data_IF_199211866913
#
_entry.id   IF_199211866913
#
_cell.length_a   1.000
_cell.length_b   1.000
_cell.length_c   1.000
_cell.angle_alpha   90.00
_cell.angle_beta   90.00
_cell.angle_gamma   90.00
#
_symmetry.space_group_name_H-M   'P 1'
#
loop_
_entity.id
_entity.type
_entity.pdbx_description
1 polymer ?
#
# COMPACT_ATOMS: atom_id res chain seq x y z
N UNK A 1 -8.49 31.65 7.57
CA UNK A 1 -7.90 32.66 6.93
C UNK A 1 -6.83 33.14 7.76
N UNK A 2 -5.36 32.75 7.78
CA UNK A 2 -4.53 33.44 8.64
C UNK A 2 -2.96 32.90 8.58
N UNK A 3 -1.82 33.18 8.59
CA UNK A 3 -0.36 32.67 9.48
C UNK A 3 -0.37 31.24 9.76
N UNK A 4 -0.08 30.38 8.80
CA UNK A 4 0.45 29.46 9.60
C UNK A 4 1.21 29.23 10.50
N UNK A 5 1.27 28.39 12.02
CA UNK A 5 1.98 28.58 12.61
C UNK A 5 2.84 26.86 12.59
N UNK A 6 3.66 26.83 13.57
CA UNK A 6 4.29 25.60 14.08
C UNK A 6 2.71 24.39 14.75
N UNK A 7 2.62 25.30 15.62
CA UNK A 7 1.18 24.51 16.08
C UNK A 7 0.13 24.50 15.07
N UNK A 8 -0.16 24.96 14.36
CA UNK A 8 -1.06 24.47 13.37
C UNK A 8 -0.66 23.30 12.56
N UNK A 9 0.80 22.89 11.63
CA UNK A 9 1.31 21.77 11.53
C UNK A 9 0.97 20.81 12.71
N UNK A 10 1.31 20.82 13.53
CA UNK A 10 1.04 19.49 14.49
C UNK A 10 -0.87 19.01 15.03
N UNK A 11 -1.21 20.37 14.62
CA UNK A 11 -2.98 20.10 15.08
C UNK A 11 -3.26 19.64 13.37
N UNK A 12 -2.73 19.94 12.18
CA UNK A 12 -3.55 19.47 11.34
C UNK A 12 -3.16 18.38 10.28
N UNK A 13 -1.75 17.89 11.14
CA UNK A 13 -1.01 16.31 11.46
C UNK A 13 -0.11 16.62 9.90
N UNK A 14 0.64 17.74 9.88
CA UNK A 14 1.75 17.97 8.47
C UNK A 14 2.83 18.26 9.23
N UNK A 15 4.32 17.93 8.77
CA UNK A 15 5.27 18.81 9.30
C UNK A 15 5.52 20.35 8.69
N UNK A 16 6.27 20.78 9.87
CA UNK A 16 6.82 21.95 9.40
C UNK A 16 8.10 22.38 8.98
N UNK A 17 8.68 21.38 9.84
CA UNK A 17 10.20 21.43 9.66
C UNK A 17 10.64 20.00 8.75
N UNK A 18 11.80 20.57 7.95
CA UNK A 18 12.43 19.81 7.09
C UNK A 18 13.07 18.13 8.07
N UNK A 19 13.27 18.11 9.31
CA UNK A 19 14.02 16.44 10.01
C UNK A 19 12.72 16.87 11.69
N UNK A 20 13.01 15.69 11.77
CA UNK A 20 12.92 16.13 13.34
C UNK A 20 13.00 17.16 14.15
N UNK A 21 12.53 17.86 14.84
CA UNK A 21 12.82 18.67 15.85
C UNK A 21 12.59 18.70 17.24
N UNK A 22 13.48 18.73 17.90
CA UNK A 22 13.34 18.78 20.05
C UNK A 22 13.49 20.43 20.00
N UNK A 23 12.19 21.01 20.47
CA UNK A 23 12.09 22.33 20.53
C UNK A 23 13.63 22.43 22.15
N UNK A 24 14.43 23.16 22.13
CA UNK A 24 15.06 23.00 23.38
C UNK A 24 14.93 24.07 24.69
N UNK A 25 13.72 24.53 24.76
CA UNK A 25 12.69 25.43 25.63
C UNK A 25 11.68 24.57 26.16
N UNK A 26 11.19 24.48 25.25
CA UNK A 26 9.66 23.59 25.78
C UNK A 26 9.84 21.67 25.67
N UNK A 27 10.72 21.54 25.45
CA UNK A 27 11.08 20.15 25.29
C UNK A 27 10.15 19.51 24.21
N UNK A 28 9.32 19.49 23.18
CA UNK A 28 8.60 19.31 22.54
C UNK A 28 8.69 19.07 21.43
N UNK A 29 8.60 17.42 20.91
CA UNK A 29 8.64 17.31 19.78
C UNK A 29 7.84 17.47 18.76
N UNK A 30 8.22 17.80 17.51
CA UNK A 30 7.88 18.02 16.16
C UNK A 30 8.27 17.31 15.41
N UNK A 31 7.78 16.40 14.68
CA UNK A 31 7.66 15.79 13.40
C UNK A 31 8.15 16.57 12.18
N UNK A 32 9.40 15.94 11.86
CA UNK A 32 9.88 16.56 10.09
C UNK A 32 9.27 15.78 9.03
N UNK A 33 9.39 16.48 7.71
CA UNK A 33 9.55 15.71 6.25
C UNK A 33 9.72 14.92 6.14
N UNK A 34 11.07 14.35 6.46
CA UNK A 34 11.74 13.21 6.70
C UNK A 34 10.99 11.90 7.37
N UNK A 35 10.51 12.33 8.32
CA UNK A 35 9.86 11.32 9.65
C UNK A 35 8.76 11.30 9.26
N UNK A 36 8.06 12.00 8.22
CA UNK A 36 6.80 11.85 8.02
C UNK A 36 6.65 11.03 6.85
N UNK A 37 7.90 10.85 5.82
CA UNK A 37 7.81 9.63 5.04
C UNK A 37 7.62 10.55 3.38
N UNK A 38 7.73 11.97 3.45
CA UNK A 38 8.12 12.52 2.69
C UNK A 38 9.55 12.61 1.77
N UNK A 39 9.45 12.19 0.41
CA UNK A 39 10.41 12.27 -0.43
C UNK A 39 11.37 14.01 -0.33
N UNK A 40 12.87 14.03 -0.16
CA UNK A 40 13.03 15.14 -0.54
C UNK A 40 12.87 16.08 -1.96
N UNK A 41 12.87 15.62 -2.82
CA UNK A 41 12.61 15.97 -4.38
C UNK A 41 10.82 16.58 -4.52
N UNK A 42 9.90 15.67 -3.73
CA UNK A 42 9.10 16.28 -3.55
C UNK A 42 8.21 16.99 -2.66
N UNK A 43 9.15 17.29 -1.66
CA UNK A 43 8.82 18.51 -0.53
C UNK A 43 9.77 19.88 -1.56
N UNK A 44 10.82 19.67 -2.10
CA UNK A 44 11.47 21.04 -2.92
C UNK A 44 10.33 21.28 -3.68
N UNK A 45 10.28 20.63 -4.93
CA UNK A 45 8.96 20.65 -6.29
C UNK A 45 7.34 21.74 -5.50
N UNK A 46 7.61 20.59 -4.35
CA UNK A 46 5.74 21.50 -3.92
C UNK A 46 5.81 22.65 -3.17
N UNK A 47 7.07 22.67 -2.45
CA UNK A 47 7.76 24.31 -2.09
C UNK A 47 7.96 25.54 -2.81
N UNK A 48 8.43 25.41 -3.75
CA UNK A 48 8.73 25.85 -4.83
C UNK A 48 7.48 26.61 -5.69
N UNK A 49 6.83 25.54 -5.71
CA UNK A 49 5.28 26.16 -6.38
C UNK A 49 4.40 26.98 -5.46
N UNK A 50 4.52 26.88 -4.08
CA UNK A 50 4.22 27.78 -3.21
C UNK A 50 3.96 29.38 -3.64
N UNK A 51 4.86 29.71 -4.35
CA UNK A 51 4.90 31.29 -4.72
C UNK A 51 5.81 31.79 -6.02
N UNK A 52 5.84 30.45 -6.45
CA UNK A 52 6.27 30.64 -8.41
C UNK A 52 5.34 29.62 -9.30
N UNK A 53 5.70 29.78 -10.36
CA UNK A 53 5.00 29.42 -10.93
C UNK A 53 6.31 29.12 -12.65
N UNK A 54 6.19 28.06 -13.16
CA UNK A 54 6.80 28.14 -14.51
C UNK A 54 6.54 28.74 -15.76
N UNK A 55 5.42 29.55 -15.46
CA UNK A 55 4.52 29.90 -16.88
C UNK A 55 3.77 29.09 -17.61
N UNK A 56 3.71 27.81 -18.11
CA UNK A 56 3.00 26.83 -17.98
C UNK A 56 2.33 26.05 -17.10
N UNK A 57 1.36 24.71 -17.24
CA UNK A 57 0.85 24.28 -16.53
C UNK A 57 1.49 22.75 -15.68
N UNK A 58 3.52 22.82 -16.23
CA UNK A 58 4.09 21.77 -15.71
C UNK A 58 3.93 21.95 -13.76
N UNK A 59 4.00 20.91 -13.44
CA UNK A 59 3.63 21.15 -12.07
C UNK A 59 4.89 20.31 -11.27
N UNK A 60 5.11 18.85 -12.03
CA UNK A 60 6.06 17.91 -11.66
C UNK A 60 7.84 18.31 -12.48
N UNK A 61 8.08 18.64 -11.99
CA UNK A 61 9.97 19.06 -12.56
C UNK A 61 11.11 18.35 -11.13
N UNK A 62 11.97 17.67 -11.67
CA UNK A 62 13.47 17.55 -11.35
C UNK A 62 14.01 19.06 -11.00
N UNK A 63 15.30 18.89 -10.06
CA UNK A 63 15.75 19.93 -9.73
C UNK A 63 16.28 20.70 -10.47
N UNK A 64 17.18 19.87 -11.53
CA UNK A 64 17.35 20.59 -12.67
C UNK A 64 16.48 21.36 -13.88
N UNK A 65 15.31 20.83 -13.99
CA UNK A 65 14.17 21.27 -14.45
C UNK A 65 14.07 23.10 -13.74
N UNK A 66 13.69 23.08 -12.06
CA UNK A 66 13.24 23.86 -11.85
C UNK A 66 14.13 24.92 -11.67
N UNK A 67 15.55 24.70 -11.69
CA UNK A 67 16.39 25.50 -11.73
C UNK A 67 16.52 26.05 -13.30
N UNK A 68 16.46 25.38 -14.39
CA UNK A 68 15.96 25.98 -15.39
C UNK A 68 15.09 26.76 -15.95
N UNK A 69 13.92 26.46 -15.35
CA UNK A 69 12.95 27.38 -15.30
C UNK A 69 12.47 28.62 -14.45
N UNK A 70 13.69 28.36 -13.41
CA UNK A 70 13.14 29.47 -12.31
C UNK A 70 13.37 30.95 -12.73
N UNK A 71 12.61 32.07 -12.73
CA UNK A 71 12.57 32.88 -12.66
C UNK A 71 11.90 34.07 -11.57
N UNK A 72 12.13 35.45 -11.13
CA UNK A 72 11.76 35.78 -10.09
C UNK A 72 10.59 37.04 -10.60
N UNK A 73 10.76 37.16 -12.07
CA UNK A 73 9.09 37.61 -12.66
C UNK A 73 8.27 36.53 -13.27
N UNK A 74 8.06 35.67 -12.42
CA UNK A 74 6.88 33.96 -12.24
C UNK A 74 6.74 34.35 -10.70
N UNK A 75 7.33 35.22 -9.86
CA UNK A 75 7.29 34.68 -8.55
C UNK A 75 5.98 35.52 -7.84
N UNK A 76 4.92 35.27 -7.29
CA UNK A 76 3.49 35.37 -7.02
C UNK A 76 3.66 36.58 -6.72
N UNK A 77 3.32 37.86 -6.37
CA UNK A 77 2.91 39.14 -5.31
C UNK A 77 2.13 38.89 -4.00
N UNK A 78 0.94 38.08 -4.47
CA UNK A 78 -0.13 37.26 -3.12
C UNK A 78 0.53 36.66 -2.81
N UNK A 79 -0.18 36.08 -1.16
CA UNK A 79 0.27 34.73 -0.53
C UNK A 79 -0.43 33.72 -0.74
N UNK A 80 0.50 32.85 -0.55
CA UNK A 80 0.21 31.03 -1.41
C UNK A 80 -0.63 30.43 -0.67
N UNK A 81 -1.31 30.33 -0.61
CA UNK A 81 -2.24 28.64 0.51
C UNK A 81 -1.49 27.42 0.49
N UNK A 82 -0.63 27.12 1.77
CA UNK A 82 -0.56 25.98 2.01
C UNK A 82 -1.26 24.88 1.64
N UNK A 83 -1.61 23.91 0.69
CA UNK A 83 -2.85 22.72 0.28
C UNK A 83 -1.89 21.26 1.16
N UNK A 84 -1.60 20.73 1.94
CA UNK A 84 -1.66 19.62 2.27
C UNK A 84 -1.82 18.46 1.46
N UNK A 85 -3.16 18.37 0.90
CA UNK A 85 -3.48 17.36 0.19
C UNK A 85 -2.75 17.02 -1.11
N UNK A 86 -1.97 18.46 -2.25
CA UNK A 86 -0.94 18.57 -3.18
C UNK A 86 0.19 18.24 -2.72
N UNK A 87 0.90 18.80 -1.55
CA UNK A 87 2.12 17.84 -0.85
C UNK A 87 1.78 16.74 -0.87
N UNK A 88 1.03 15.53 -0.21
CA UNK A 88 0.32 14.35 -0.38
C UNK A 88 0.71 13.84 -1.96
N UNK A 89 0.20 14.39 -2.77
CA UNK A 89 -0.17 14.20 -4.06
C UNK A 89 1.16 14.39 -4.97
N UNK A 90 2.01 15.15 -4.15
CA UNK A 90 3.24 15.25 -4.73
C UNK A 90 4.54 14.07 -4.74
N UNK A 91 4.01 13.93 -3.46
CA UNK A 91 4.72 12.60 -2.46
C UNK A 91 4.60 11.40 -3.79
N UNK A 92 3.29 10.97 -3.69
CA UNK A 92 2.61 10.16 -4.28
C UNK A 92 3.23 9.83 -5.59
N UNK A 93 3.33 11.11 -6.81
CA UNK A 93 3.58 10.77 -8.02
C UNK A 93 5.28 10.71 -7.82
N UNK A 94 6.06 11.02 -6.94
CA UNK A 94 7.56 10.81 -7.36
C UNK A 94 7.29 9.58 -6.77
N UNK A 95 7.32 8.90 -5.58
CA UNK A 95 7.35 7.49 -5.30
C UNK A 95 6.27 6.64 -6.20
N UNK A 96 5.63 7.07 -7.69
CA UNK A 96 5.05 6.59 -8.72
C UNK A 96 6.33 5.86 -9.76
N UNK A 97 6.88 7.45 -10.02
CA UNK A 97 8.16 7.65 -10.74
C UNK A 97 9.61 6.62 -10.60
N UNK A 98 9.54 6.14 -9.07
CA UNK A 98 10.82 5.15 -8.45
C UNK A 98 10.43 4.33 -8.95
N UNK A 99 11.26 3.02 -9.44
CA UNK A 99 11.01 1.54 -8.96
C UNK A 99 11.06 1.37 -7.93
N UNK A 100 10.67 0.11 -7.69
CA UNK A 100 10.53 -0.99 -6.55
C UNK A 100 11.93 -0.95 -5.85
N UNK A 101 12.33 -1.46 -7.09
CA UNK A 101 14.08 -1.85 -6.22
C UNK A 101 14.95 -0.41 -5.82
N UNK A 102 14.89 0.53 -6.08
CA UNK A 102 14.73 2.03 -5.66
C UNK A 102 14.30 2.61 -4.35
N UNK A 103 13.12 1.74 -4.18
CA UNK A 103 12.02 1.57 -2.72
C UNK A 103 12.67 1.12 -1.72
N UNK A 104 13.75 -0.62 -1.90
CA UNK A 104 13.66 -1.50 -1.54
C UNK A 104 14.42 -0.94 0.10
N UNK A 105 14.99 -0.01 -0.09
CA UNK A 105 16.22 0.42 1.28
C UNK A 105 15.21 1.56 1.98
N UNK A 106 13.97 2.14 1.50
CA UNK A 106 13.21 2.56 2.44
C UNK A 106 12.00 1.83 2.96
N UNK A 107 11.67 0.83 1.95
CA UNK A 107 10.98 0.10 2.85
C UNK A 107 11.73 -1.25 4.07
N UNK A 108 12.89 -1.90 3.97
CA UNK A 108 13.12 -2.22 4.93
C UNK A 108 13.14 -1.98 6.39
N UNK A 109 13.31 -0.54 6.79
CA UNK A 109 13.17 -0.19 7.88
C UNK A 109 11.59 -0.17 8.32
N UNK A 110 10.44 -0.46 7.87
CA UNK A 110 9.35 -0.46 7.71
C UNK A 110 8.92 -1.45 8.19
N UNK A 111 9.18 -2.67 7.26
CA UNK A 111 9.27 -3.89 7.50
C UNK A 111 9.83 -4.35 9.02
N UNK A 112 11.15 -3.77 9.70
CA UNK A 112 11.87 -4.19 11.23
C UNK A 112 10.55 -3.92 11.55
N UNK A 113 10.40 -2.54 11.78
CA UNK A 113 9.46 -1.48 12.87
C UNK A 113 8.30 -2.61 13.11
N UNK A 114 8.09 -3.44 12.02
CA UNK A 114 6.62 -4.81 12.45
C UNK A 114 6.90 -5.87 12.23
N UNK A 115 8.47 -6.27 13.22
CA UNK A 115 8.76 -7.44 13.47
C UNK A 115 8.89 -8.71 12.57
N UNK A 116 9.23 -8.25 10.76
CA UNK A 116 9.64 -8.78 9.99
C UNK A 116 11.01 -8.45 9.85
N UNK A 117 11.65 -9.58 9.64
CA UNK A 117 13.44 -9.57 9.37
C UNK A 117 13.05 -9.45 7.35
N UNK A 118 13.69 -8.19 7.02
CA UNK A 118 13.89 -8.19 5.53
C UNK A 118 15.03 -9.12 5.00
N UNK A 119 15.93 -9.61 5.72
CA UNK A 119 17.05 -10.79 5.00
C UNK A 119 16.39 -11.81 4.99
N UNK A 120 14.87 -12.16 4.98
CA UNK A 120 14.32 -13.36 5.03
C UNK A 120 13.66 -13.41 3.39
N UNK A 121 13.92 -12.60 3.10
CA UNK A 121 13.61 -12.15 1.67
C UNK A 121 14.39 -11.13 0.81
N UNK A 122 14.48 -11.76 -0.69
CA UNK A 122 15.36 -11.40 -1.36
C UNK A 122 15.09 -9.90 -1.66
N UNK A 123 15.96 -8.72 -1.98
CA UNK A 123 15.75 -7.29 -2.60
C UNK A 123 14.52 -7.52 -4.49
N UNK A 124 14.83 -8.35 -4.56
CA UNK A 124 14.24 -8.41 -6.14
C UNK A 124 12.43 -8.85 -5.93
N UNK A 125 12.42 -9.67 -4.99
CA UNK A 125 10.91 -10.14 -4.00
C UNK A 125 10.44 -8.84 -3.43
N UNK A 126 10.86 -7.90 -2.58
CA UNK A 126 10.88 -7.04 -1.87
C UNK A 126 10.00 -5.80 -3.18
N UNK A 127 10.88 -5.64 -3.79
CA UNK A 127 10.90 -4.77 -5.23
C UNK A 127 9.66 -5.13 -6.06
N UNK A 128 9.60 -6.20 -6.29
CA UNK A 128 8.40 -6.80 -6.73
C UNK A 128 7.07 -6.92 -6.22
N UNK A 129 6.87 -6.86 -4.75
CA UNK A 129 5.75 -6.48 -4.18
C UNK A 129 5.44 -5.01 -3.93
N UNK A 130 6.94 -4.50 -3.68
CA UNK A 130 6.40 -2.96 -4.05
C UNK A 130 5.52 -2.32 -5.15
N UNK A 131 6.26 -2.80 -6.00
CA UNK A 131 5.71 -2.63 -7.80
C UNK A 131 3.30 -2.83 -7.79
N UNK A 132 3.55 -4.02 -7.07
CA UNK A 132 2.07 -4.49 -6.68
C UNK A 132 1.34 -3.72 -6.52
N UNK A 133 1.81 -2.81 -5.39
CA UNK A 133 1.27 -2.11 -4.44
C UNK A 133 1.37 -0.15 -4.37
N UNK A 134 2.35 -0.31 -5.31
CA UNK A 134 2.42 1.73 -5.16
C UNK A 134 1.91 2.45 -5.76
N UNK A 135 1.15 2.00 -6.66
CA UNK A 135 0.00 2.66 -7.05
C UNK A 135 -0.73 2.87 -6.06
N UNK A 136 -0.79 2.76 -4.92
CA UNK A 136 -2.30 2.91 -3.69
C UNK A 136 -1.27 3.39 -2.40
N UNK A 137 -0.27 4.12 -2.03
CA UNK A 137 0.41 4.88 -1.53
C UNK A 137 0.91 5.68 -1.82
N UNK A 138 0.58 6.76 -0.62
CA UNK A 138 0.83 8.18 -0.57
C UNK A 138 2.51 8.59 0.03
N UNK A 139 2.99 7.21 0.83
CA UNK A 139 4.01 7.19 2.03
C UNK A 139 4.68 5.85 1.58
N UNK A 140 6.20 6.04 2.08
CA UNK A 140 7.09 4.61 1.95
C UNK A 140 6.13 3.80 3.26
N UNK A 141 5.50 4.09 4.42
CA UNK A 141 4.96 3.98 5.55
C UNK A 141 3.42 3.08 5.49
N UNK A 142 2.66 3.45 4.04
CA UNK A 142 1.51 2.70 3.83
C UNK A 142 1.82 1.69 3.22
N UNK A 143 3.03 1.22 2.25
CA UNK A 143 3.45 -0.14 1.85
C UNK A 143 2.82 -0.96 2.91
N UNK A 144 3.36 -1.02 4.16
CA UNK A 144 3.02 -2.19 5.06
C UNK A 144 1.41 -2.46 5.32
N UNK A 145 0.59 -1.71 5.08
CA UNK A 145 -0.62 -1.88 5.18
C UNK A 145 -1.62 -2.35 3.64
N UNK A 146 -0.25 -1.92 2.67
CA UNK A 146 -1.17 -2.81 1.50
C UNK A 146 -0.32 -3.75 0.84
N UNK A 147 1.02 -4.45 1.35
CA UNK A 147 1.78 -5.43 1.31
C UNK A 147 2.00 -6.08 2.09
N UNK A 148 1.71 -5.95 3.62
CA UNK A 148 1.89 -7.36 5.08
C UNK A 148 1.76 -8.81 4.91
N UNK A 149 0.55 -8.75 3.69
CA UNK A 149 0.09 -10.19 3.41
C UNK A 149 1.23 -11.04 2.14
N UNK A 150 2.06 -10.26 1.93
CA UNK A 150 3.09 -10.86 1.25
C UNK A 150 4.12 -11.11 2.48
N UNK A 151 4.49 -10.83 3.37
CA UNK A 151 5.34 -11.06 4.46
C UNK A 151 5.08 -11.83 5.44
N UNK A 152 4.16 -11.88 5.88
CA UNK A 152 2.88 -12.42 6.97
C UNK A 152 1.94 -13.09 7.11
N UNK A 153 1.59 -14.18 6.90
CA UNK A 153 0.29 -15.06 6.70
C UNK A 153 -0.60 -14.40 7.83
N UNK A 154 -2.09 -14.20 7.07
CA UNK A 154 -3.21 -13.87 8.54
C UNK A 154 -3.32 -14.41 9.42
N UNK A 155 -3.67 -14.19 10.56
CA UNK A 155 -3.83 -14.39 11.60
C UNK A 155 -4.90 -14.68 12.41
N UNK A 156 -5.76 -13.40 11.18
CA UNK A 156 -7.07 -12.77 11.94
C UNK A 156 -7.93 -12.66 10.40
N UNK A 157 -9.06 -12.72 10.37
CA UNK A 157 -9.72 -12.15 9.13
C UNK A 157 -10.92 -11.07 9.68
N UNK A 158 -11.04 -10.55 8.85
CA UNK A 158 -12.11 -9.32 8.68
C UNK A 158 -13.22 -9.99 8.78
N UNK A 159 -13.69 -9.49 9.94
CA UNK A 159 -15.00 -9.96 10.49
C UNK A 159 -16.36 -9.54 9.69
N UNK A 160 -16.40 -8.45 9.26
CA UNK A 160 -17.56 -7.68 8.32
C UNK A 160 -17.03 -8.59 7.15
N UNK A 161 -15.90 -9.01 6.26
CA UNK A 161 -15.85 -9.85 5.49
C UNK A 161 -16.36 -11.25 5.54
N UNK A 162 -15.67 -11.55 6.47
CA UNK A 162 -16.34 -13.30 6.93
C UNK A 162 -18.06 -13.05 6.80
N UNK A 163 -19.01 -12.35 7.69
CA UNK A 163 -19.99 -12.54 8.27
C UNK A 163 -20.93 -12.04 6.53
N UNK A 164 -20.05 -11.34 5.35
CA UNK A 164 -20.75 -11.31 3.92
C UNK A 164 -20.58 -12.27 3.13
N UNK A 165 -19.03 -12.64 3.50
CA UNK A 165 -18.48 -13.67 2.11
C UNK A 165 -18.52 -15.54 2.13
N UNK A 166 -18.32 -15.70 4.03
CA UNK A 166 -17.95 -16.76 4.19
C UNK A 166 -19.30 -18.01 4.63
N UNK A 167 -20.28 -18.51 3.63
CA UNK A 167 -21.39 -19.27 3.90
C UNK A 167 -20.62 -20.53 4.64
N UNK A 168 -21.83 -21.17 5.30
CA UNK A 168 -21.39 -22.27 6.10
C UNK A 168 -21.03 -23.27 4.70
N UNK A 169 -21.45 -23.57 3.50
CA UNK A 169 -20.50 -24.40 2.31
C UNK A 169 -18.89 -23.81 1.72
N UNK A 170 -18.65 -22.76 1.98
CA UNK A 170 -17.36 -22.11 1.13
C UNK A 170 -16.54 -22.69 1.87
N UNK A 171 -16.21 -23.67 3.53
CA UNK A 171 -15.55 -24.22 4.26
C UNK A 171 -14.66 -25.23 3.12
N UNK A 172 -15.75 -25.78 2.56
CA UNK A 172 -16.04 -26.86 1.55
C UNK A 172 -15.41 -26.89 0.12
N UNK A 173 -15.86 -25.75 -0.67
CA UNK A 173 -15.29 -24.96 -1.37
C UNK A 173 -14.07 -24.32 -1.47
N UNK A 174 -13.60 -24.10 -0.46
CA UNK A 174 -12.31 -23.74 -0.64
C UNK A 174 -11.06 -25.37 -0.05
N UNK A 175 -11.47 -26.12 0.27
CA UNK A 175 -10.72 -27.26 0.09
C UNK A 175 -11.37 -27.67 -0.99
N UNK A 176 -12.01 -27.58 -2.08
CA UNK A 176 -11.82 -28.11 -3.23
C UNK A 176 -10.75 -27.45 -4.42
N UNK A 177 -11.10 -26.00 -3.72
CA UNK A 177 -10.36 -25.41 -4.64
C UNK A 177 -8.63 -25.59 -4.24
N UNK A 178 -8.07 -25.52 -3.34
CA UNK A 178 -6.84 -25.93 -3.23
C UNK A 178 -6.31 -27.25 -3.46
N UNK A 179 -7.07 -27.87 -3.23
CA UNK A 179 -6.70 -29.55 -3.84
C UNK A 179 -6.70 -29.21 -5.57
N UNK A 180 -7.50 -28.81 -6.10
CA UNK A 180 -7.64 -28.74 -8.04
C UNK A 180 -6.26 -27.71 -7.77
N UNK A 181 -6.08 -26.84 -6.66
CA UNK A 181 -4.37 -25.97 -7.27
C UNK A 181 -3.19 -26.98 -6.77
N UNK A 182 -3.51 -27.65 -5.69
CA UNK A 182 -2.42 -28.49 -5.42
C UNK A 182 -2.01 -29.48 -6.49
N UNK A 183 -2.72 -29.80 -7.38
CA UNK A 183 -2.67 -30.64 -8.86
C UNK A 183 -1.62 -30.10 -10.02
N UNK A 184 -1.60 -28.82 -9.81
CA UNK A 184 -0.94 -28.33 -11.00
C UNK A 184 0.43 -28.00 -10.95
N UNK A 185 0.99 -28.14 -11.75
CA UNK A 185 2.47 -28.19 -12.20
C UNK A 185 3.38 -26.71 -12.50
N UNK A 186 2.14 -26.14 -12.87
CA UNK A 186 2.86 -24.64 -12.81
C UNK A 186 1.86 -23.83 -12.69
N UNK A 187 2.12 -22.92 -11.21
CA UNK A 187 1.63 -22.03 -10.07
C UNK A 187 1.65 -20.73 -10.44
N UNK A 188 2.05 -20.05 -11.91
CA UNK A 188 1.96 -18.85 -12.17
C UNK A 188 0.37 -18.12 -12.32
N UNK A 189 0.38 -17.25 -12.09
CA UNK A 189 -0.87 -16.11 -12.12
C UNK A 189 -1.69 -16.74 -13.42
N UNK A 190 -0.87 -16.44 -14.56
CA UNK A 190 -1.43 -17.09 -16.02
C UNK A 190 -1.70 -18.02 -16.43
N UNK A 191 -1.65 -18.89 -15.42
CA UNK A 191 -2.06 -20.35 -15.37
C UNK A 191 -2.97 -20.79 -14.42
N UNK A 192 -2.82 -20.44 -13.62
CA UNK A 192 -4.14 -20.72 -12.18
C UNK A 192 -5.55 -19.92 -12.87
N UNK A 193 -5.50 -18.48 -13.31
CA UNK A 193 -6.68 -17.36 -13.34
C UNK A 193 -7.60 -18.02 -14.28
N UNK A 194 -6.94 -18.76 -15.35
CA UNK A 194 -8.10 -19.37 -15.89
C UNK A 194 -8.83 -20.67 -15.84
N UNK A 195 -8.25 -21.84 -15.32
CA UNK A 195 -8.38 -22.76 -14.71
C UNK A 195 -8.92 -22.50 -13.50
N UNK A 196 -8.92 -21.57 -12.63
CA UNK A 196 -9.70 -21.17 -11.38
C UNK A 196 -11.27 -20.45 -11.80
N UNK A 197 -11.06 -19.73 -13.32
CA UNK A 197 -12.61 -19.32 -13.49
C UNK A 197 -13.48 -20.25 -14.74
N UNK A 198 -12.77 -21.34 -14.69
CA UNK A 198 -13.45 -22.17 -15.71
C UNK A 198 -13.50 -22.96 -14.53
N UNK A 199 -13.04 -24.01 -13.62
CA UNK A 199 -13.84 -24.26 -12.19
C UNK A 199 -14.98 -23.89 -11.41
N UNK A 200 -14.66 -22.46 -11.35
CA UNK A 200 -16.18 -22.19 -10.88
C UNK A 200 -17.01 -22.02 -12.12
N UNK A 201 -16.92 -21.76 -12.98
CA UNK A 201 -18.11 -22.06 -14.21
C UNK A 201 -18.66 -23.46 -13.86
N UNK A 202 -17.96 -24.37 -14.23
CA UNK A 202 -18.83 -25.29 -14.20
C UNK A 202 -19.38 -26.20 -13.00
N UNK A 203 -18.98 -25.50 -11.65
CA UNK A 203 -19.80 -25.55 -10.71
C UNK A 203 -20.33 -25.15 -10.21
N UNK A 204 -21.08 -23.69 -11.19
CA UNK A 204 -22.20 -22.93 -11.43
C UNK A 204 -22.02 -22.29 -9.83
N UNK A 205 -20.87 -21.87 -9.76
CA UNK A 205 -20.30 -21.19 -8.80
C UNK A 205 -20.62 -19.97 -8.59
N UNK A 206 -20.92 -18.68 -7.65
CA UNK A 206 -21.32 -17.21 -8.06
C UNK A 206 -19.49 -16.79 -7.59
N UNK A 207 -18.66 -16.39 -8.99
CA UNK A 207 -17.67 -16.18 -8.88
C UNK A 207 -17.24 -14.98 -7.97
N UNK A 208 -17.92 -13.66 -7.61
CA UNK A 208 -17.60 -12.83 -6.45
C UNK A 208 -17.75 -13.28 -5.10
N UNK A 209 -18.18 -14.28 -4.67
CA UNK A 209 -18.20 -14.95 -3.40
C UNK A 209 -17.23 -15.89 -3.11
N UNK A 210 -16.77 -17.25 -4.53
CA UNK A 210 -15.57 -17.90 -3.94
C UNK A 210 -14.09 -16.73 -4.42
N UNK A 211 -14.15 -16.11 -5.25
CA UNK A 211 -12.67 -15.26 -4.99
C UNK A 211 -12.87 -14.29 -4.24
N UNK A 212 -13.81 -13.64 -3.12
CA UNK A 212 -13.90 -12.72 -2.11
C UNK A 212 -13.24 -13.91 -1.08
N UNK A 213 -13.83 -15.14 -0.96
CA UNK A 213 -13.83 -16.31 0.17
C UNK A 213 -12.00 -16.61 0.11
N UNK A 214 -11.17 -16.79 -1.44
CA UNK A 214 -10.11 -17.01 -1.83
C UNK A 214 -9.28 -16.04 -1.23
N UNK A 215 -9.63 -14.45 -1.46
CA UNK A 215 -8.76 -13.51 -1.06
C UNK A 215 -9.03 -13.51 0.26
N UNK A 216 -10.03 -13.75 1.48
CA UNK A 216 -9.97 -13.74 2.59
C UNK A 216 -8.85 -15.13 2.94
N UNK A 217 -9.26 -15.81 2.82
CA UNK A 217 -7.53 -17.16 3.26
C UNK A 217 -6.85 -16.58 3.06
N UNK A 218 -6.25 -16.31 2.01
CA UNK A 218 -4.66 -15.62 1.41
C UNK A 218 -4.41 -14.38 2.41
N UNK A 219 -5.22 -13.04 2.07
CA UNK A 219 -4.85 -11.68 2.76
C UNK A 219 -5.70 -11.76 4.21
N UNK A 220 -6.86 -12.35 4.18
CA UNK A 220 -7.16 -11.89 5.82
C UNK A 220 -8.34 -10.97 5.30
N UNK A 221 -8.66 -10.31 4.62
CA UNK A 221 -9.48 -9.16 4.13
C UNK A 221 -9.80 -8.91 2.73
N UNK A 222 -10.78 -8.51 2.16
CA UNK A 222 -11.29 -8.59 0.98
C UNK A 222 -10.73 -7.33 0.19
N UNK A 223 -9.25 -6.81 0.18
CA UNK A 223 -8.66 -5.98 -0.18
C UNK A 223 -7.01 -5.98 -0.63
N UNK A 224 -6.90 -5.43 -1.97
CA UNK A 224 -5.31 -5.67 -1.90
C UNK A 224 -5.84 -6.02 -3.85
N UNK A 225 -4.45 -6.10 -4.48
CA UNK A 225 -3.40 -6.10 -5.62
C UNK A 225 -4.71 -7.38 -6.26
N UNK A 226 -4.72 -7.69 -7.57
CA UNK A 226 -5.08 -8.54 -8.53
C UNK A 226 -4.72 -9.59 -7.48
N UNK A 227 -5.72 -10.60 -6.98
CA UNK A 227 -5.69 -11.87 -6.91
C UNK A 227 -4.65 -12.84 -7.41
N UNK A 228 -4.04 -12.98 -8.76
CA UNK A 228 -3.24 -14.07 -9.05
C UNK A 228 -2.34 -13.89 -9.34
N UNK A 229 -2.00 -12.01 -9.44
CA UNK A 229 -0.58 -11.53 -8.58
C UNK A 229 -0.01 -12.05 -6.91
N UNK A 230 -1.44 -11.63 -6.31
CA UNK A 230 -0.95 -11.95 -4.61
C UNK A 230 0.12 -13.62 -4.90
N UNK A 231 -0.87 -14.90 -5.78
CA UNK A 231 -0.75 -15.84 -5.27
C UNK A 231 0.46 -16.23 -6.67
N UNK A 232 0.54 -16.04 -7.12
CA UNK A 232 2.17 -15.89 -8.07
C UNK A 232 3.53 -15.51 -7.07
N UNK A 233 3.09 -14.02 -6.67
CA UNK A 233 4.36 -13.90 -5.26
C UNK A 233 4.71 -14.77 -4.10
N UNK A 234 3.48 -15.26 -3.96
CA UNK A 234 3.45 -16.43 -2.51
C UNK A 234 3.73 -17.36 -3.02
N UNK A 235 3.71 -18.43 -4.03
CA UNK A 235 4.09 -19.66 -4.62
C UNK A 235 2.92 -20.23 -4.07
N UNK A 236 3.30 -21.75 -4.57
CA UNK A 236 1.63 -22.71 -4.19
C UNK A 236 1.97 -23.30 -2.92
N UNK A 237 3.09 -23.22 -2.23
CA UNK A 237 3.11 -23.67 -0.73
C UNK A 237 2.29 -22.74 -0.05
N UNK A 238 2.60 -21.49 0.04
CA UNK A 238 2.30 -20.51 1.27
C UNK A 238 1.03 -20.14 0.53
N UNK A 239 0.23 -20.54 -0.55
CA UNK A 239 -1.04 -20.21 -0.97
C UNK A 239 -1.98 -21.39 -0.38
N UNK A 240 -1.23 -22.99 -0.77
CA UNK A 240 -2.30 -23.50 -0.22
C UNK A 240 -1.95 -23.76 1.26
N UNK A 241 -1.43 -23.33 1.89
CA UNK A 241 -1.21 -23.49 3.32
C UNK A 241 -2.07 -22.67 4.31
N UNK A 242 -2.33 -21.50 3.46
CA UNK A 242 -3.50 -20.12 3.93
C UNK A 242 -4.55 -20.61 3.28
N UNK A 243 -4.97 -21.02 2.22
CA UNK A 243 -6.29 -21.42 1.93
C UNK A 243 -6.85 -22.56 3.38
N UNK A 244 -5.47 -23.73 3.31
CA UNK A 244 -5.91 -24.72 4.45
C UNK A 244 -6.43 -24.22 5.69
N UNK A 245 -5.38 -23.12 6.27
CA UNK A 245 -5.34 -22.50 8.01
C UNK A 245 -6.95 -21.80 8.18
N UNK A 246 -7.50 -20.86 6.62
CA UNK A 246 -8.14 -20.43 6.77
C UNK A 246 -9.57 -21.28 6.81
N UNK A 247 -9.12 -21.96 6.48
CA UNK A 247 -10.99 -23.19 6.02
C UNK A 247 -11.07 -23.64 8.05
N UNK A 248 -9.72 -23.90 8.45
CA UNK A 248 -9.46 -24.26 9.75
C UNK A 248 -9.97 -23.27 10.59
N UNK A 249 -10.04 -22.00 10.65
CA UNK A 249 -10.04 -21.09 11.03
C UNK A 249 -11.21 -20.04 11.25
N UNK A 250 -11.88 -19.92 9.98
CA UNK A 250 -13.07 -19.07 9.84
C UNK A 250 -14.23 -19.75 10.13
N UNK A 251 -15.11 -19.35 10.71
CA UNK A 251 -16.34 -19.41 11.22
C UNK A 251 -17.48 -18.77 10.32
N UNK A 252 -18.62 -19.41 10.22
CA UNK A 252 -19.78 -18.83 9.56
C UNK A 252 -19.92 -17.71 10.72
N UNK A 253 -20.47 -16.81 10.42
CA UNK A 253 -21.11 -15.55 11.59
C UNK A 253 -22.41 -16.83 11.92
N UNK A 254 -22.77 -16.63 13.12
CA UNK A 254 -24.12 -17.56 14.35
C UNK A 254 -25.16 -16.28 13.53
N UNK A 255 -25.60 -17.08 12.94
CA UNK A 255 -27.14 -16.19 12.92
C UNK A 255 -28.16 -16.01 14.03
N UNK A 256 -27.70 -16.07 15.03
CA UNK A 256 -28.16 -15.73 16.16
C UNK A 256 -27.99 -14.20 16.96
N UNK A 257 -27.32 -13.50 15.92
CA UNK A 257 -27.34 -12.42 16.62
C UNK A 257 -27.44 -11.07 15.70
N UNK A 258 -28.94 -11.45 15.25
CA UNK A 258 -29.60 -10.67 14.71
C UNK A 258 -30.81 -9.85 15.64
#
# INVERSE_FOLDING_TARGET
KGKLSKRDGDRLGFPVFPLLWNDPKSGETSSGYRESGYLPEAVVNFLALLGWNPGDDTEVMSMDELIDKFSLDHCSRSGARFAFEKGKWFNHVYLQNRSGAELVDLFKPVLEAHGVNPADFSDEYIADVIELVKGRINFVSDLWDNARFFFVAPEEYEPKAVKKRWSPEMGGIMTELADMLEAQPDFSGKVIEPLVMEWIKERDLHLGNVMNAFRLTVVGECKGPHMFDITDRLGADETLRRIRAGVERIRPADESTL
#
